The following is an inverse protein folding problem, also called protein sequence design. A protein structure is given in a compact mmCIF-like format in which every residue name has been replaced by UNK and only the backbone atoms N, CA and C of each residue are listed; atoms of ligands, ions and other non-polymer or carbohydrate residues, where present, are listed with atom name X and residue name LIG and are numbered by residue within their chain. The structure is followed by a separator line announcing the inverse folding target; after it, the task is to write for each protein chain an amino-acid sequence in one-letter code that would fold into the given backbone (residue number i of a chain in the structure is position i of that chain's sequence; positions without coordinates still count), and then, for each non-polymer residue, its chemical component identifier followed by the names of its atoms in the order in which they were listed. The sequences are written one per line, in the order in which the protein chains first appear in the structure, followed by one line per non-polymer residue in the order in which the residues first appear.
data_IF_081782432524
#
_entry.id   IF_081782432524
#
_cell.length_a   1.000
_cell.length_b   1.000
_cell.length_c   1.000
_cell.angle_alpha   90.00
_cell.angle_beta   90.00
_cell.angle_gamma   90.00
#
_symmetry.space_group_name_H-M   'P 1'
#
loop_
_entity.id
_entity.type
_entity.pdbx_description
1 polymer ?
#
# COMPACT_ATOMS: atom_id res chain seq x y z
N UNK A 1 0.95 -11.78 16.75
CA UNK A 1 -0.38 -10.38 17.00
C UNK A 1 0.05 -9.53 15.88
N UNK A 2 -0.70 -9.47 14.81
CA UNK A 2 -0.77 -8.49 13.36
C UNK A 2 -1.29 -6.78 14.44
N UNK A 3 -0.39 -6.19 14.31
CA UNK A 3 -0.76 -4.62 14.43
C UNK A 3 -1.70 -4.32 13.77
N UNK A 4 -3.29 -3.75 14.30
CA UNK A 4 -3.88 -3.21 13.66
C UNK A 4 -4.41 -1.30 14.10
N UNK A 5 -3.84 -0.67 12.95
CA UNK A 5 -3.85 0.75 13.02
C UNK A 5 -4.91 0.90 11.94
N UNK A 6 -5.41 2.17 11.60
CA UNK A 6 -6.49 2.96 10.43
C UNK A 6 -5.48 4.22 10.32
N UNK A 7 -5.75 4.35 9.48
CA UNK A 7 -5.14 6.40 9.29
C UNK A 7 -6.25 7.02 8.39
N UNK A 8 -7.08 8.63 8.23
CA UNK A 8 -7.90 8.93 7.86
C UNK A 8 -7.85 10.15 7.84
N UNK A 9 -8.24 11.07 7.20
CA UNK A 9 -8.47 12.15 6.74
C UNK A 9 -9.64 13.40 7.42
N UNK A 10 -9.07 13.96 8.57
CA UNK A 10 -10.03 14.52 9.49
C UNK A 10 -11.05 15.41 8.87
N UNK A 11 -12.40 15.82 8.59
CA UNK A 11 -13.17 16.65 8.49
C UNK A 11 -13.42 17.84 8.83
N UNK A 12 -12.74 18.34 9.81
CA UNK A 12 -12.74 19.56 10.66
C UNK A 12 -11.17 20.33 9.89
N UNK A 13 -10.45 19.79 9.51
CA UNK A 13 -8.86 20.46 9.22
C UNK A 13 -8.55 19.99 7.94
N UNK A 14 -9.14 18.47 7.70
CA UNK A 14 -8.06 17.98 6.72
C UNK A 14 -6.35 17.25 7.17
N UNK A 15 -6.39 17.24 8.25
CA UNK A 15 -5.10 16.55 8.78
C UNK A 15 -5.35 15.15 8.98
N UNK A 16 -4.36 14.07 8.97
CA UNK A 16 -4.59 12.72 9.00
C UNK A 16 -4.29 12.54 10.45
N UNK A 17 -5.37 11.30 10.69
CA UNK A 17 -5.21 11.05 12.46
C UNK A 17 -5.28 9.69 12.31
N UNK A 18 -4.29 8.65 13.24
CA UNK A 18 -3.69 7.52 13.41
C UNK A 18 -4.61 6.74 14.80
N UNK A 19 -5.21 5.63 14.26
CA UNK A 19 -5.64 4.32 15.73
C UNK A 19 -6.36 3.88 15.22
N UNK A 20 -7.57 3.64 16.17
CA UNK A 20 -8.15 2.68 16.10
C UNK A 20 -9.51 3.21 15.20
N UNK A 21 -9.83 2.41 14.17
CA UNK A 21 -11.78 2.61 13.44
C UNK A 21 -12.45 2.45 14.36
N UNK A 22 -13.39 3.50 14.13
CA UNK A 22 -14.80 3.15 14.55
C UNK A 22 -15.86 3.33 14.11
N UNK A 23 -16.83 3.09 13.33
CA UNK A 23 -17.55 2.78 12.14
C UNK A 23 -18.71 2.26 12.63
N UNK A 24 -20.37 3.35 13.26
CA UNK A 24 -21.43 3.87 13.25
C UNK A 24 -22.46 4.13 12.30
N UNK A 25 -23.04 3.08 12.05
CA UNK A 25 -24.20 3.14 10.81
C UNK A 25 -24.73 3.95 10.30
N UNK A 26 -25.14 5.11 11.33
CA UNK A 26 -26.05 5.81 11.19
C UNK A 26 -25.00 7.32 11.41
N UNK A 27 -23.89 7.20 11.89
CA UNK A 27 -23.69 8.28 12.73
C UNK A 27 -21.68 8.71 12.50
N UNK A 28 -21.32 7.80 10.86
CA UNK A 28 -20.26 8.53 10.12
C UNK A 28 -19.17 7.47 10.98
N UNK A 29 -17.72 7.71 10.55
CA UNK A 29 -16.64 6.91 10.49
C UNK A 29 -15.64 8.20 11.04
N UNK A 30 -14.84 7.04 12.65
CA UNK A 30 -14.19 8.14 13.45
C UNK A 30 -12.53 6.90 13.63
N UNK A 31 -12.10 7.87 13.78
CA UNK A 31 -10.36 7.38 14.31
C UNK A 31 -10.60 7.45 16.21
N UNK A 32 -10.21 6.71 16.80
CA UNK A 32 -10.37 6.58 18.41
C UNK A 32 -8.70 6.60 18.06
N UNK A 33 -7.82 8.12 18.69
CA UNK A 33 -6.47 8.17 18.94
C UNK A 33 -6.30 7.84 20.55
N UNK A 34 -5.36 6.56 20.91
CA UNK A 34 -5.15 6.29 22.40
C UNK A 34 -3.91 5.45 22.60
N UNK A 35 -3.15 6.61 22.89
CA UNK A 35 -1.46 5.69 23.03
C UNK A 35 -1.97 4.69 24.14
N UNK A 36 -3.07 4.81 25.34
CA UNK A 36 -2.61 4.27 26.28
C UNK A 36 -3.26 3.02 26.06
N UNK A 37 -1.74 1.59 26.72
CA UNK A 37 -1.97 0.67 26.45
C UNK A 37 -2.88 -0.36 27.98
N UNK A 38 -3.47 0.25 28.42
CA UNK A 38 -4.25 -0.26 29.39
C UNK A 38 -5.66 0.21 29.86
N UNK A 39 -6.52 -0.38 30.67
CA UNK A 39 -7.67 -0.10 31.24
C UNK A 39 -7.54 1.46 31.85
N UNK A 40 -8.22 2.99 31.67
CA UNK A 40 -8.20 3.87 32.40
C UNK A 40 -9.56 3.91 33.40
N UNK A 41 -9.40 5.00 34.21
CA UNK A 41 -10.65 5.54 34.95
C UNK A 41 -11.53 6.42 34.42
N UNK A 42 -10.87 6.65 33.32
CA UNK A 42 -12.04 7.89 33.01
C UNK A 42 -12.87 8.11 32.38
N UNK A 43 -14.25 8.47 32.07
CA UNK A 43 -15.52 8.27 31.64
C UNK A 43 -15.16 8.22 30.07
N UNK A 44 -16.83 7.58 29.51
CA UNK A 44 -16.62 7.43 28.55
C UNK A 44 -17.00 8.75 27.92
N UNK A 45 -17.76 9.61 28.04
CA UNK A 45 -17.23 11.39 27.36
C UNK A 45 -15.58 11.54 27.62
N UNK A 46 -14.90 11.25 28.28
CA UNK A 46 -13.64 11.65 28.54
C UNK A 46 -12.91 11.44 26.81
N UNK A 47 -12.75 10.21 26.89
CA UNK A 47 -12.74 9.48 25.14
C UNK A 47 -13.37 9.79 24.24
N UNK A 48 -14.54 9.82 23.79
CA UNK A 48 -15.28 10.38 23.09
C UNK A 48 -15.11 12.26 22.64
N UNK A 49 -14.86 12.83 23.55
CA UNK A 49 -14.46 14.28 23.31
C UNK A 49 -13.19 14.93 23.12
N UNK A 50 -11.99 14.04 23.70
CA UNK A 50 -10.76 14.06 23.35
C UNK A 50 -10.05 13.75 22.66
N UNK A 51 -10.41 11.97 22.21
CA UNK A 51 -9.85 11.32 21.28
C UNK A 51 -10.62 10.36 20.06
N UNK A 52 -11.49 11.04 20.04
CA UNK A 52 -12.41 10.51 18.39
C UNK A 52 -12.71 11.80 17.62
N UNK A 53 -12.11 11.27 16.59
CA UNK A 53 -12.08 12.37 15.28
C UNK A 53 -12.61 11.92 14.22
N UNK A 54 -13.60 12.77 13.65
CA UNK A 54 -14.50 12.55 12.48
C UNK A 54 -13.57 12.24 11.43
N UNK A 55 -13.50 11.56 10.49
CA UNK A 55 -12.42 11.37 9.29
C UNK A 55 -13.70 11.04 8.21
N UNK A 56 -12.84 11.80 7.02
CA UNK A 56 -13.58 11.65 5.62
C UNK A 56 -13.96 9.44 5.69
N UNK A 57 -14.65 8.79 5.61
CA UNK A 57 -14.35 7.95 5.12
C UNK A 57 -13.68 7.07 3.72
N UNK A 58 -14.03 8.07 2.80
CA UNK A 58 -13.26 7.81 1.74
C UNK A 58 -11.79 7.98 1.82
N UNK A 59 -11.09 8.12 2.60
CA UNK A 59 -9.78 8.53 3.22
C UNK A 59 -8.71 6.85 3.99
N UNK A 60 -10.15 6.24 4.38
CA UNK A 60 -9.59 5.15 5.05
C UNK A 60 -8.56 4.24 4.59
N UNK A 61 -7.54 3.75 5.41
CA UNK A 61 -6.44 3.21 4.40
C UNK A 61 -6.04 2.50 5.87
N UNK A 62 -5.81 1.43 5.88
CA UNK A 62 -5.72 0.20 7.79
C UNK A 62 -4.01 0.05 6.79
N UNK A 63 -3.12 -0.26 7.68
CA UNK A 63 -2.03 -0.73 7.95
C UNK A 63 -1.57 -2.04 7.65
N UNK A 64 -0.92 -2.35 6.30
CA UNK A 64 -0.67 -3.39 5.63
C UNK A 64 0.29 -4.52 7.13
N UNK A 65 1.48 -3.59 7.51
CA UNK A 65 2.44 -4.36 8.56
C UNK A 65 3.75 -4.31 7.88
N UNK A 66 3.76 -3.37 6.68
CA UNK A 66 4.97 -3.08 6.28
C UNK A 66 5.58 -1.54 6.14
N UNK A 67 6.69 -1.22 6.86
CA UNK A 67 7.23 -0.14 6.30
C UNK A 67 8.15 0.23 5.40
N UNK A 68 8.20 1.69 5.11
CA UNK A 68 9.03 1.94 3.85
C UNK A 68 10.78 2.08 4.09
N UNK A 69 11.72 2.28 3.47
CA UNK A 69 12.76 3.03 4.34
C UNK A 69 13.34 3.73 4.68
N UNK A 70 12.46 4.67 4.66
CA UNK A 70 12.48 6.06 5.26
C UNK A 70 11.25 6.21 6.86
N UNK A 71 11.43 4.78 7.63
CA UNK A 71 10.58 3.90 8.47
C UNK A 71 8.84 4.46 8.48
N UNK A 72 8.41 5.09 7.12
CA UNK A 72 7.30 5.49 7.30
C UNK A 72 6.28 4.03 7.27
N UNK A 73 5.17 4.10 7.40
CA UNK A 73 4.09 2.69 7.52
C UNK A 73 2.90 3.18 6.28
N UNK A 74 3.07 1.79 5.56
CA UNK A 74 2.50 1.44 4.85
C UNK A 74 0.94 1.43 4.79
N UNK A 75 -0.16 2.38 4.34
CA UNK A 75 -1.18 1.82 4.37
C UNK A 75 -2.04 1.85 2.95
N UNK A 76 -3.28 0.98 3.33
CA UNK A 76 -3.97 1.05 2.02
C UNK A 76 -4.01 2.05 1.12
N UNK A 77 -4.27 2.37 -0.02
CA UNK A 77 -3.93 3.33 -1.18
C UNK A 77 -3.17 4.10 -1.05
N UNK A 78 -1.95 3.94 -0.30
CA UNK A 78 -0.76 4.79 -0.71
C UNK A 78 0.33 4.43 -2.09
N UNK A 79 0.72 4.50 -2.86
CA UNK A 79 1.32 4.71 -4.56
C UNK A 79 2.77 4.30 -3.46
N UNK A 80 2.96 3.18 -4.11
CA UNK A 80 4.44 2.32 -3.62
C UNK A 80 5.01 1.99 -5.12
N UNK A 81 6.66 2.06 -5.13
CA UNK A 81 7.29 1.68 -5.66
C UNK A 81 8.07 0.36 -5.14
N UNK A 82 8.49 -0.70 -6.22
CA UNK A 82 8.94 -1.58 -5.43
C UNK A 82 9.76 -2.26 -6.55
N UNK A 83 10.94 -2.62 -6.26
CA UNK A 83 12.15 -3.18 -6.92
C UNK A 83 12.57 -4.63 -6.70
N UNK A 84 12.52 -5.45 -7.38
CA UNK A 84 12.60 -6.77 -7.15
C UNK A 84 14.08 -7.65 -8.06
N UNK A 85 14.42 -7.76 -7.24
CA UNK A 85 15.93 -8.45 -8.19
C UNK A 85 15.01 -10.41 -8.61
N UNK A 86 15.82 -10.18 -10.05
CA UNK A 86 15.68 -11.48 -10.60
C UNK A 86 16.62 -12.04 -11.25
N UNK A 87 16.97 -13.40 -11.01
CA UNK A 87 17.80 -13.91 -12.42
C UNK A 87 17.71 -15.40 -13.28
N UNK A 88 16.54 -14.93 -14.35
CA UNK A 88 15.31 -15.39 -15.44
C UNK A 88 17.01 -15.83 -16.21
N UNK A 89 17.04 -17.39 -16.08
CA UNK A 89 18.13 -18.38 -16.99
C UNK A 89 19.62 -17.66 -17.05
N UNK A 90 19.71 -17.05 -15.85
CA UNK A 90 21.33 -16.80 -14.55
C UNK A 90 21.17 -15.07 -15.30
N UNK A 91 20.35 -14.16 -16.05
CA UNK A 91 20.82 -12.87 -16.25
C UNK A 91 19.92 -12.32 -15.16
N UNK A 92 20.80 -11.15 -14.80
CA UNK A 92 20.68 -10.44 -13.41
C UNK A 92 19.20 -8.74 -14.21
N UNK A 93 18.50 -9.15 -13.66
CA UNK A 93 17.20 -8.01 -14.06
C UNK A 93 17.07 -7.52 -12.62
N UNK A 94 16.66 -6.32 -12.58
CA UNK A 94 15.53 -5.47 -11.57
C UNK A 94 14.11 -4.96 -12.46
N UNK A 95 12.91 -5.71 -12.06
CA UNK A 95 12.01 -5.25 -12.16
C UNK A 95 11.25 -4.13 -11.10
N UNK A 96 11.26 -3.22 -11.73
CA UNK A 96 10.20 -1.93 -10.83
C UNK A 96 9.01 -1.91 -11.28
N UNK A 97 7.93 -2.23 -10.05
CA UNK A 97 6.72 -2.11 -9.94
C UNK A 97 5.93 -0.60 -9.29
N UNK A 98 5.01 -0.19 -9.79
CA UNK A 98 4.66 1.12 -9.47
C UNK A 98 3.15 0.95 -9.42
N UNK A 99 2.50 1.05 -7.85
CA UNK A 99 0.88 0.93 -8.07
C UNK A 99 -0.06 1.48 -6.73
N UNK A 100 -1.42 1.59 -6.86
CA UNK A 100 -1.74 1.59 -5.32
C UNK A 100 -1.77 0.49 -4.79
N UNK A 101 -1.51 0.69 -3.36
CA UNK A 101 -1.80 -0.50 -2.28
C UNK A 101 -3.16 -0.83 -2.15
N UNK A 102 -3.73 -2.32 -2.37
CA UNK A 102 -5.19 -2.97 -2.87
C UNK A 102 -5.08 -4.00 -1.66
N UNK A 103 -6.83 -4.44 -0.97
CA UNK A 103 -6.82 -5.80 -0.45
C UNK A 103 -7.74 -6.39 -1.30
N UNK A 104 -7.48 -7.75 -1.60
CA UNK A 104 -8.17 -8.27 -2.10
C UNK A 104 -8.78 -9.39 -1.26
N UNK A 105 -10.29 -9.12 -0.92
CA UNK A 105 -10.54 -9.91 -0.01
C UNK A 105 -11.64 -11.61 -0.45
N UNK A 106 -10.97 -11.66 -1.72
CA UNK A 106 -11.34 -12.98 -2.34
C UNK A 106 -10.92 -13.94 -2.04
N UNK A 107 -9.04 -13.66 -1.98
CA UNK A 107 -7.70 -14.58 -1.76
C UNK A 107 -7.05 -13.53 -0.64
N UNK A 108 -7.59 -13.08 0.12
CA UNK A 108 -7.02 -12.41 1.56
C UNK A 108 -5.55 -12.15 1.14
N UNK A 109 -5.52 -11.51 -0.11
CA UNK A 109 -4.20 -11.17 0.00
C UNK A 109 -3.81 -9.45 -0.24
N UNK A 110 -2.89 -8.58 -0.06
CA UNK A 110 -2.50 -7.58 -0.64
C UNK A 110 -1.86 -7.68 -1.98
N UNK A 111 -2.16 -6.43 -2.94
CA UNK A 111 -1.52 -6.13 -3.93
C UNK A 111 -1.27 -5.14 -4.35
N UNK A 112 -0.51 -4.62 -5.22
CA UNK A 112 -0.53 -3.53 -6.59
C UNK A 112 -1.35 -3.34 -7.45
N UNK A 113 -2.47 -1.98 -7.43
CA UNK A 113 -2.87 -2.16 -8.71
C UNK A 113 -2.11 -1.17 -9.83
N UNK A 114 -1.13 -1.98 -10.64
CA UNK A 114 -0.35 -0.75 -11.04
C UNK A 114 -1.06 0.37 -11.76
N UNK A 115 -0.48 0.77 -12.03
CA UNK A 115 -0.45 2.34 -12.36
C UNK A 115 0.13 2.81 -13.99
N UNK A 116 0.99 1.84 -14.36
CA UNK A 116 1.87 1.34 -15.37
C UNK A 116 2.60 0.17 -15.72
N UNK A 117 3.00 -0.19 -16.67
CA UNK A 117 3.59 -1.63 -17.00
C UNK A 117 5.18 -1.32 -16.25
N UNK A 118 5.17 -2.43 -16.04
CA UNK A 118 6.43 -2.62 -15.02
C UNK A 118 7.77 -2.48 -15.93
N UNK A 119 8.92 -1.56 -14.83
CA UNK A 119 10.04 -1.50 -15.91
C UNK A 119 10.84 -2.53 -15.43
N UNK A 120 11.37 -2.92 -16.85
CA UNK A 120 12.56 -4.12 -16.38
C UNK A 120 13.96 -3.34 -17.28
N UNK A 121 14.88 -3.82 -16.18
CA UNK A 121 16.06 -3.14 -15.83
C UNK A 121 17.48 -4.14 -16.14
N UNK A 122 18.64 -3.98 -16.12
CA UNK A 122 19.74 -4.92 -16.47
C UNK A 122 20.20 -5.54 -17.41
N UNK A 123 20.58 -6.90 -17.22
CA UNK A 123 20.98 -7.68 -18.74
C UNK A 123 20.10 -8.06 -19.79
N UNK A 124 20.40 -8.18 -20.55
CA UNK A 124 19.34 -8.13 -21.89
C UNK A 124 19.40 -9.65 -22.48
N UNK A 125 18.42 -10.55 -21.80
CA UNK A 125 18.65 -12.37 -22.24
C UNK A 125 18.42 -12.26 -23.69
N UNK A 126 19.61 -13.12 -24.08
CA UNK A 126 19.14 -13.21 -25.88
C UNK A 126 17.99 -13.92 -26.49
N UNK A 127 17.98 -14.10 -27.44
CA UNK A 127 16.26 -14.24 -28.06
C UNK A 127 16.14 -15.45 -28.77
N UNK A 128 18.08 -16.17 -28.39
CA UNK A 128 17.94 -17.85 -28.35
C UNK A 128 19.22 -18.09 -27.34
N UNK A 129 18.89 -19.10 -26.70
CA UNK A 129 19.89 -19.86 -25.75
C UNK A 129 20.38 -21.42 -25.96
N UNK A 130 21.38 -21.80 -26.00
CA UNK A 130 21.85 -23.12 -26.82
C UNK A 130 20.84 -24.32 -27.85
N UNK A 131 20.18 -23.06 -29.11
CA UNK A 131 19.05 -23.53 -30.23
C UNK A 131 18.18 -23.54 -29.40
N UNK A 132 17.70 -23.01 -28.48
CA UNK A 132 16.47 -22.78 -27.98
C UNK A 132 16.32 -21.22 -28.26
N UNK A 133 14.75 -20.74 -28.54
CA UNK A 133 14.57 -20.00 -28.74
C UNK A 133 13.52 -19.38 -28.01
N UNK A 134 14.26 -17.87 -27.17
CA UNK A 134 13.06 -17.54 -26.13
C UNK A 134 12.31 -16.60 -26.49
N UNK A 135 10.64 -16.89 -25.71
CA UNK A 135 9.54 -16.22 -25.68
C UNK A 135 9.49 -14.98 -24.71
N UNK A 136 8.72 -13.87 -25.54
CA UNK A 136 8.46 -13.49 -24.14
C UNK A 136 6.96 -12.83 -24.09
N UNK A 137 6.42 -12.58 -22.89
CA UNK A 137 5.23 -12.16 -22.80
C UNK A 137 5.21 -10.35 -23.48
N UNK A 138 4.34 -10.05 -24.29
CA UNK A 138 4.10 -8.97 -24.97
C UNK A 138 4.26 -7.66 -23.31
N UNK A 139 4.91 -6.62 -23.52
CA UNK A 139 4.74 -5.40 -22.14
C UNK A 139 3.78 -4.87 -22.31
N UNK A 140 2.82 -5.06 -23.40
CA UNK A 140 1.36 -4.05 -23.10
C UNK A 140 0.38 -5.56 -22.50
N UNK A 141 0.54 -6.88 -22.31
CA UNK A 141 -0.48 -7.93 -21.90
C UNK A 141 0.41 -8.12 -20.62
N UNK A 142 0.25 -7.07 -19.56
CA UNK A 142 0.77 -7.73 -17.95
C UNK A 142 -0.68 -7.39 -17.22
N UNK A 143 -0.53 -8.04 -16.19
CA UNK A 143 -1.55 -8.22 -15.31
C UNK A 143 -1.43 -7.09 -14.36
N UNK A 144 -2.31 -6.34 -14.62
CA UNK A 144 -2.37 -4.74 -13.52
C UNK A 144 -2.57 -5.05 -11.98
N UNK A 145 -2.42 -5.95 -11.93
CA UNK A 145 -2.82 -6.74 -10.18
C UNK A 145 -1.19 -7.55 -9.86
N UNK A 146 -0.48 -6.60 -9.23
CA UNK A 146 0.85 -7.44 -9.06
C UNK A 146 0.63 -7.78 -7.17
N UNK A 147 0.32 -9.19 -7.02
CA UNK A 147 0.15 -9.65 -5.20
C UNK A 147 1.92 -9.75 -4.79
N UNK A 148 1.86 -9.38 -3.65
CA UNK A 148 2.88 -9.66 -2.86
C UNK A 148 3.07 -9.73 -1.40
N UNK A 149 3.98 -10.27 -1.13
CA UNK A 149 4.15 -11.16 0.05
C UNK A 149 4.49 -9.85 1.56
N UNK A 150 3.56 -9.52 2.27
CA UNK A 150 4.01 -8.34 3.10
C UNK A 150 4.74 -9.29 4.02
N UNK A 151 5.32 -10.22 4.34
CA UNK A 151 6.21 -10.63 5.22
C UNK A 151 7.15 -11.22 4.73
N UNK A 152 7.36 -11.95 3.51
CA UNK A 152 8.62 -12.51 2.45
C UNK A 152 8.86 -12.27 1.84
N UNK A 153 8.26 -10.92 1.53
CA UNK A 153 9.06 -10.38 0.15
C UNK A 153 10.03 -9.23 0.86
N UNK A 154 11.68 -9.44 0.63
CA UNK A 154 12.93 -8.59 0.46
C UNK A 154 12.90 -7.25 -0.09
N UNK A 155 11.71 -7.13 -1.06
CA UNK A 155 11.64 -5.89 -1.84
C UNK A 155 11.85 -4.77 -0.95
N UNK A 156 12.33 -4.07 -1.74
CA UNK A 156 12.02 -2.40 -0.82
C UNK A 156 10.98 -1.94 -1.50
N UNK A 157 10.51 -1.55 -0.56
CA UNK A 157 9.03 -0.54 -0.55
C UNK A 157 9.11 0.58 -0.35
N UNK A 158 9.38 1.77 -1.14
CA UNK A 158 9.18 3.02 -1.21
C UNK A 158 7.46 3.65 -1.32
N UNK A 159 7.60 4.49 -0.40
CA UNK A 159 5.87 5.11 -0.68
C UNK A 159 6.29 6.85 -1.36
N UNK A 160 5.81 6.75 -2.74
CA UNK A 160 5.67 7.44 -3.50
C UNK A 160 4.64 9.27 -3.55
N UNK A 161 3.43 8.23 -2.72
CA UNK A 161 2.42 9.26 -2.25
C UNK A 161 1.30 8.30 -2.08
N UNK A 162 0.35 9.22 -1.89
CA UNK A 162 -1.33 8.72 -1.71
C UNK A 162 -2.53 9.12 -2.50
N UNK A 163 -3.48 7.96 -2.80
CA UNK A 163 -4.66 8.65 -4.06
C UNK A 163 -5.41 9.72 -3.46
N UNK A 164 -5.47 10.57 -2.24
CA UNK A 164 -5.62 11.84 -1.74
C UNK A 164 -5.08 12.47 -1.77
N UNK A 165 -3.60 12.57 -1.50
CA UNK A 165 -2.63 13.95 -1.63
C UNK A 165 -2.20 14.17 -3.09
N UNK A 166 -1.75 12.80 -3.78
CA UNK A 166 -1.24 12.98 -4.84
C UNK A 166 -1.87 12.16 -6.04
N UNK A 167 -3.32 12.64 -6.61
CA UNK A 167 -4.02 12.06 -7.65
C UNK A 167 -3.40 12.62 -8.76
N UNK A 168 -2.16 13.34 -9.57
CA UNK A 168 -1.23 13.48 -10.37
C UNK A 168 -0.20 12.13 -10.20
N UNK A 169 -0.30 11.32 -9.97
CA UNK A 169 0.43 10.30 -9.88
C UNK A 169 -0.20 9.40 -10.09
N UNK A 170 -1.47 9.07 -10.48
CA UNK A 170 -2.62 8.15 -11.08
C UNK A 170 -2.52 8.53 -12.84
N UNK A 171 -2.20 9.91 -13.34
CA UNK A 171 -2.17 10.28 -14.86
C UNK A 171 -0.95 9.59 -15.40
N UNK A 172 -1.22 9.26 -16.45
CA UNK A 172 -0.17 8.47 -17.29
C UNK A 172 0.49 9.72 -17.50
N UNK A 173 1.72 9.62 -17.83
CA UNK A 173 2.75 10.38 -18.29
C UNK A 173 2.76 10.27 -19.80
N UNK A 174 2.01 11.14 -20.32
CA UNK A 174 1.88 10.61 -22.50
C UNK A 174 3.16 10.98 -22.78
#
# INVERSE_FOLDING_TARGET
MREIEFRGKRIDNGEWVYGNLMQFEDSGTFIFVDERKGASTLTYAHFIINNMHAIDEKTVGRFIGRIDEDEKTIFENDIVQVVLEYWPMGYYQEVEYVGVVKYDTDICAYYLDLIKPPAVSGETIPDEIDGIKITREDPEDFDTRFYFDVEVDSADLTILGNIHENPELLEESE
#
